data_IF_667777648785
#
_entry.id   IF_667777648785
#
_cell.length_a   1.000
_cell.length_b   1.000
_cell.length_c   1.000
_cell.angle_alpha   90.00
_cell.angle_beta   90.00
_cell.angle_gamma   90.00
#
_symmetry.space_group_name_H-M   'P 1'
#
loop_
_entity.id
_entity.type
_entity.pdbx_description
1 polymer ?
#
# COMPACT_ATOMS: atom_id res chain seq x y z
N UNK A 1 -17.00 -8.29 -2.54
CA UNK A 1 -16.72 -9.43 -3.79
C UNK A 1 -15.50 -10.55 -3.60
N UNK A 2 -15.61 -11.84 -3.27
CA UNK A 2 -14.80 -12.46 -3.49
C UNK A 2 -14.08 -13.09 -4.26
N UNK A 3 -12.39 -13.53 -4.41
CA UNK A 3 -11.62 -13.77 -5.45
C UNK A 3 -12.17 -14.83 -6.37
N UNK A 4 -13.01 -15.94 -5.52
CA UNK A 4 -13.52 -16.94 -6.21
C UNK A 4 -14.78 -16.81 -7.01
N UNK A 5 -15.39 -15.66 -6.76
CA UNK A 5 -16.81 -15.53 -7.26
C UNK A 5 -16.12 -14.17 -8.49
N UNK A 6 -15.12 -13.58 -8.87
CA UNK A 6 -14.40 -13.04 -9.87
C UNK A 6 -14.16 -14.50 -10.79
N UNK A 7 -13.59 -14.94 -10.58
CA UNK A 7 -12.92 -16.16 -11.22
C UNK A 7 -14.04 -16.82 -12.00
N UNK A 8 -15.28 -16.48 -11.40
CA UNK A 8 -16.27 -17.06 -11.84
C UNK A 8 -16.80 -16.43 -12.59
N UNK A 9 -17.03 -15.77 -12.53
CA UNK A 9 -17.78 -14.50 -13.38
C UNK A 9 -17.54 -14.26 -14.99
N UNK A 10 -15.35 -14.11 -14.56
CA UNK A 10 -14.83 -13.73 -15.51
C UNK A 10 -15.01 -15.17 -16.50
N UNK A 11 -14.87 -16.23 -15.96
CA UNK A 11 -14.65 -17.82 -16.55
C UNK A 11 -16.28 -17.92 -17.41
N UNK A 12 -17.27 -17.27 -16.85
CA UNK A 12 -18.79 -17.58 -17.16
C UNK A 12 -19.32 -16.79 -17.88
N UNK A 13 -19.22 -15.76 -18.60
CA UNK A 13 -19.53 -14.69 -19.17
C UNK A 13 -19.28 -14.09 -20.54
N UNK A 14 -19.77 -13.89 -21.57
CA UNK A 14 -19.14 -13.23 -22.79
C UNK A 14 -18.44 -12.17 -22.10
N UNK A 15 -17.61 -11.56 -23.41
CA UNK A 15 -17.08 -10.30 -23.05
C UNK A 15 -18.38 -8.98 -22.28
N UNK A 16 -19.51 -8.89 -23.82
CA UNK A 16 -20.34 -8.05 -23.53
C UNK A 16 -21.21 -8.12 -22.04
N UNK A 17 -21.10 -9.38 -22.06
CA UNK A 17 -22.22 -9.73 -20.42
C UNK A 17 -21.53 -9.43 -19.26
N UNK A 18 -20.10 -9.62 -19.63
CA UNK A 18 -18.92 -9.27 -18.25
C UNK A 18 -19.06 -7.40 -18.31
N UNK A 19 -19.15 -6.60 -19.32
CA UNK A 19 -18.91 -4.99 -19.33
C UNK A 19 -20.54 -4.85 -18.85
N UNK A 20 -21.32 -5.24 -19.11
CA UNK A 20 -22.81 -5.25 -18.31
C UNK A 20 -23.25 -5.45 -16.69
N UNK A 21 -22.55 -6.63 -16.55
CA UNK A 21 -21.88 -7.02 -15.13
C UNK A 21 -21.63 -6.31 -14.12
N UNK A 22 -20.33 -5.69 -15.27
CA UNK A 22 -18.76 -4.70 -14.72
C UNK A 22 -19.82 -3.37 -14.28
N UNK A 23 -20.76 -2.89 -15.23
CA UNK A 23 -21.44 -1.41 -14.86
C UNK A 23 -22.54 -2.06 -13.54
N UNK A 24 -23.49 -2.71 -14.13
CA UNK A 24 -24.28 -3.32 -12.83
C UNK A 24 -23.75 -3.08 -11.41
N UNK A 25 -22.39 -3.45 -11.09
CA UNK A 25 -21.38 -3.50 -9.94
C UNK A 25 -21.14 -2.56 -9.65
N UNK A 26 -20.98 -1.73 -10.65
CA UNK A 26 -20.32 0.08 -10.49
C UNK A 26 -18.90 0.01 -10.61
N UNK A 27 -18.24 -1.52 -10.98
CA UNK A 27 -16.60 -1.51 -10.99
C UNK A 27 -16.11 -0.90 -12.26
N UNK A 28 -17.18 -0.28 -13.55
CA UNK A 28 -16.95 0.63 -14.17
C UNK A 28 -18.27 1.48 -14.47
N UNK A 29 -17.81 2.75 -14.83
CA UNK A 29 -19.06 3.35 -15.24
C UNK A 29 -19.80 3.34 -15.95
N UNK A 30 -21.28 3.74 -15.87
CA UNK A 30 -22.04 3.22 -16.53
C UNK A 30 -22.32 3.54 -17.83
N UNK A 31 -22.47 2.62 -18.97
CA UNK A 31 -22.03 2.55 -20.32
C UNK A 31 -22.94 3.74 -20.75
N UNK A 32 -24.14 3.40 -20.63
CA UNK A 32 -25.47 4.37 -20.81
C UNK A 32 -25.48 5.97 -20.42
N UNK A 33 -24.78 6.19 -19.94
CA UNK A 33 -24.50 7.96 -19.25
C UNK A 33 -23.71 8.53 -20.19
N UNK A 34 -24.10 9.49 -20.24
CA UNK A 34 -23.09 10.73 -20.65
C UNK A 34 -21.45 11.05 -20.11
N UNK A 35 -20.66 10.41 -20.41
CA UNK A 35 -19.47 10.97 -19.15
C UNK A 35 -18.42 12.20 -20.03
N UNK A 36 -18.27 13.36 -18.99
CA UNK A 36 -17.03 13.93 -19.24
C UNK A 36 -15.78 13.61 -18.52
N UNK A 37 -14.94 13.80 -19.49
CA UNK A 37 -13.21 14.03 -18.77
C UNK A 37 -13.17 15.02 -17.51
N UNK A 38 -12.52 14.44 -16.81
CA UNK A 38 -12.03 14.88 -15.57
C UNK A 38 -11.05 16.42 -15.72
N UNK A 39 -10.73 16.48 -16.73
CA UNK A 39 -9.57 17.17 -16.99
C UNK A 39 -9.60 18.40 -18.24
N UNK A 40 -10.34 17.83 -19.11
CA UNK A 40 -10.67 18.90 -19.79
C UNK A 40 -12.21 19.06 -20.13
N UNK A 41 -13.22 18.47 -19.69
CA UNK A 41 -14.49 18.51 -19.39
C UNK A 41 -15.42 18.18 -20.82
N UNK A 42 -14.45 17.82 -21.64
CA UNK A 42 -15.07 17.49 -23.05
C UNK A 42 -16.11 15.98 -22.96
N UNK A 43 -17.18 15.45 -23.60
CA UNK A 43 -17.59 14.60 -23.95
C UNK A 43 -16.91 13.83 -24.32
N UNK A 44 -16.93 12.43 -23.56
CA UNK A 44 -16.19 11.10 -24.08
C UNK A 44 -16.91 10.54 -25.03
N UNK A 45 -16.47 9.99 -25.92
CA UNK A 45 -16.90 9.48 -26.63
C UNK A 45 -16.82 7.66 -26.25
N UNK A 46 -17.43 6.64 -26.74
CA UNK A 46 -17.67 5.25 -26.58
C UNK A 46 -16.64 4.97 -27.80
N UNK A 47 -15.51 4.55 -27.25
CA UNK A 47 -14.70 4.10 -28.86
C UNK A 47 -14.97 2.42 -28.85
N UNK A 48 -15.55 1.66 -29.84
CA UNK A 48 -15.77 0.60 -30.20
C UNK A 48 -14.01 0.24 -30.90
N UNK A 49 -13.22 -0.76 -30.93
CA UNK A 49 -11.85 -1.04 -31.07
C UNK A 49 -12.13 -2.34 -31.21
N UNK A 50 -11.32 -2.70 -33.09
CA UNK A 50 -11.69 -4.14 -33.49
C UNK A 50 -10.81 -5.05 -32.42
N UNK A 51 -9.78 -4.42 -31.33
CA UNK A 51 -9.50 -5.12 -30.48
C UNK A 51 -9.91 -5.45 -29.62
N UNK A 52 -11.48 -5.10 -29.38
CA UNK A 52 -12.29 -5.40 -28.19
C UNK A 52 -13.85 -5.27 -28.74
N UNK A 53 -13.82 -6.37 -29.46
CA UNK A 53 -15.27 -5.85 -30.59
C UNK A 53 -16.61 -5.88 -29.90
N UNK A 54 -16.47 -6.53 -27.98
CA UNK A 54 -17.61 -6.35 -27.38
C UNK A 54 -17.40 -5.22 -26.36
N UNK A 55 -16.41 -4.13 -26.65
CA UNK A 55 -16.15 -3.19 -25.38
C UNK A 55 -16.14 -2.43 -25.59
N UNK A 56 -17.11 -1.11 -24.80
CA UNK A 56 -17.13 -0.02 -25.03
C UNK A 56 -16.01 0.80 -24.09
N UNK A 57 -14.77 0.89 -24.45
CA UNK A 57 -13.69 1.47 -23.70
C UNK A 57 -13.94 3.19 -23.38
N UNK A 58 -14.13 4.25 -22.29
CA UNK A 58 -13.94 4.75 -22.19
C UNK A 58 -12.36 5.62 -22.52
N UNK A 59 -12.69 6.92 -22.94
CA UNK A 59 -11.20 7.54 -23.19
C UNK A 59 -10.30 7.85 -21.34
N UNK A 60 -10.02 6.37 -20.98
CA UNK A 60 -9.24 6.08 -19.58
C UNK A 60 -7.98 5.45 -20.16
N UNK A 61 -6.85 5.61 -18.97
CA UNK A 61 -5.77 4.74 -18.94
C UNK A 61 -5.69 2.99 -19.56
N UNK A 62 -7.15 2.62 -19.38
CA UNK A 62 -7.39 1.38 -19.73
C UNK A 62 -7.73 1.24 -21.31
N UNK A 63 -7.67 2.47 -22.48
CA UNK A 63 -8.39 2.56 -23.18
C UNK A 63 -7.01 2.04 -24.50
N UNK A 64 -5.73 2.07 -23.77
CA UNK A 64 -4.15 1.78 -24.65
C UNK A 64 -3.69 0.36 -24.50
N UNK A 65 -4.59 0.00 -23.00
CA UNK A 65 -4.04 -1.19 -22.61
C UNK A 65 -4.45 -2.39 -23.65
N UNK A 66 -3.09 -3.57 -23.75
CA UNK A 66 -2.92 -4.38 -24.74
C UNK A 66 -3.86 -5.65 -24.09
N UNK A 67 -4.77 -5.43 -23.18
CA UNK A 67 -5.34 -6.85 -22.30
C UNK A 67 -6.72 -6.44 -22.57
N UNK A 68 -7.42 -7.13 -22.38
CA UNK A 68 -9.16 -7.03 -22.06
C UNK A 68 -9.54 -6.55 -20.82
N UNK A 69 -10.56 -5.94 -20.74
CA UNK A 69 -11.07 -5.58 -18.90
C UNK A 69 -11.08 -6.73 -18.11
N UNK A 70 -11.57 -8.27 -18.67
CA UNK A 70 -11.52 -9.53 -17.81
C UNK A 70 -10.13 -9.87 -17.79
N UNK A 71 -9.01 -9.96 -18.31
CA UNK A 71 -7.74 -10.07 -17.88
C UNK A 71 -7.41 -8.97 -16.41
N UNK A 72 -7.59 -7.24 -17.23
CA UNK A 72 -7.32 -6.94 -16.42
C UNK A 72 -8.15 -6.79 -14.96
N UNK A 73 -9.49 -6.95 -14.53
CA UNK A 73 -9.83 -7.48 -13.50
C UNK A 73 -9.30 -8.43 -12.65
N UNK A 74 -9.03 -9.49 -13.58
CA UNK A 74 -8.18 -11.01 -13.08
C UNK A 74 -7.05 -10.46 -12.13
N UNK A 75 -6.22 -9.54 -12.83
CA UNK A 75 -4.76 -9.01 -12.72
C UNK A 75 -5.01 -8.24 -11.04
N UNK A 76 -5.99 -7.60 -11.38
CA UNK A 76 -6.24 -6.48 -10.13
C UNK A 76 -7.02 -7.65 -8.82
N UNK A 77 -7.81 -8.55 -9.25
CA UNK A 77 -7.90 -9.66 -8.17
C UNK A 77 -6.78 -10.51 -7.56
N UNK A 78 -6.43 -10.71 -8.72
CA UNK A 78 -4.98 -11.26 -7.99
C UNK A 78 -3.55 -10.33 -6.70
N UNK A 79 -3.66 -9.25 -7.38
CA UNK A 79 -2.68 -8.46 -6.70
C UNK A 79 -3.54 -7.95 -5.54
N UNK A 80 -5.25 -7.91 -5.38
CA UNK A 80 -5.32 -7.27 -3.80
C UNK A 80 -5.34 -9.03 -2.95
N UNK A 81 -5.00 -10.25 -3.91
CA UNK A 81 -5.08 -11.37 -2.73
C UNK A 81 -3.53 -11.42 -2.38
N UNK A 82 -2.80 -10.35 -3.12
CA UNK A 82 -1.67 -10.46 -2.81
C UNK A 82 -0.61 -11.86 -3.11
N UNK A 83 -1.48 -12.39 -4.38
CA UNK A 83 -0.68 -13.21 -5.43
C UNK A 83 0.71 -12.65 -5.98
N UNK A 84 1.75 -12.78 -6.72
CA UNK A 84 3.12 -12.59 -6.74
C UNK A 84 2.74 -12.71 -8.82
N UNK A 85 3.70 -11.99 -9.27
CA UNK A 85 3.54 -11.76 -10.44
C UNK A 85 3.89 -12.87 -11.44
N UNK A 86 4.21 -13.80 -10.85
CA UNK A 86 4.56 -15.03 -11.40
C UNK A 86 3.29 -16.31 -11.60
N UNK A 87 2.53 -16.16 -10.57
CA UNK A 87 1.26 -16.76 -9.78
C UNK A 87 0.40 -15.77 -10.82
N UNK A 88 0.60 -14.69 -11.15
CA UNK A 88 -0.67 -13.92 -11.94
C UNK A 88 -0.59 -13.95 -12.94
N UNK A 89 0.66 -14.12 -13.94
CA UNK A 89 0.85 -14.23 -14.79
C UNK A 89 0.47 -15.87 -16.13
N UNK A 90 0.54 -16.90 -14.58
CA UNK A 90 -0.16 -18.14 -15.38
C UNK A 90 -2.00 -18.29 -15.08
N UNK A 91 -2.22 -17.43 -14.14
CA UNK A 91 -3.20 -17.52 -14.23
C UNK A 91 -4.39 -16.37 -15.60
N UNK A 92 -3.68 -15.47 -16.15
CA UNK A 92 -4.14 -14.76 -16.64
C UNK A 92 -3.35 -14.85 -18.17
N UNK A 93 -2.44 -15.87 -18.41
CA UNK A 93 -2.00 -15.91 -19.40
C UNK A 93 -1.27 -14.78 -20.17
N UNK A 94 -0.72 -13.34 -19.33
CA UNK A 94 -0.75 -12.32 -19.71
C UNK A 94 1.33 -12.71 -19.25
N UNK A 95 1.48 -11.55 -19.81
CA UNK A 95 3.53 -11.62 -19.95
C UNK A 95 3.43 -11.18 -18.20
N UNK A 96 4.55 -11.78 -17.50
CA UNK A 96 5.47 -11.16 -16.22
C UNK A 96 5.56 -9.70 -16.25
N UNK A 97 5.84 -9.54 -17.21
CA UNK A 97 6.47 -7.82 -17.71
C UNK A 97 5.19 -6.54 -18.00
N UNK A 98 3.93 -7.24 -18.32
CA UNK A 98 2.84 -6.58 -18.08
C UNK A 98 2.29 -6.36 -16.70
N UNK A 99 2.19 -7.47 -16.60
CA UNK A 99 1.87 -7.59 -15.09
C UNK A 99 2.30 -6.78 -13.80
N UNK A 100 3.95 -6.70 -13.95
CA UNK A 100 4.64 -5.95 -13.13
C UNK A 100 4.47 -4.83 -13.49
N UNK A 101 4.36 -4.03 -15.08
CA UNK A 101 3.88 -2.65 -14.87
C UNK A 101 2.13 -2.52 -14.20
N UNK A 102 1.36 -3.73 -14.31
CA UNK A 102 -0.15 -3.32 -13.98
C UNK A 102 0.51 -3.46 -12.14
N UNK A 103 1.21 -4.44 -11.96
CA UNK A 103 1.35 -4.21 -10.60
C UNK A 103 2.34 -2.50 -9.86
N UNK A 104 3.14 -2.17 -10.41
CA UNK A 104 3.44 -0.46 -10.18
C UNK A 104 2.69 0.02 -10.07
N UNK A 105 1.72 0.38 -11.00
CA UNK A 105 0.60 1.12 -11.48
C UNK A 105 -0.05 0.95 -10.19
N UNK A 106 -0.74 -0.10 -9.57
CA UNK A 106 -1.77 -0.70 -8.53
C UNK A 106 -0.84 0.26 -7.40
N UNK A 107 0.27 0.01 -6.94
CA UNK A 107 1.39 0.05 -5.92
C UNK A 107 1.15 2.03 -5.87
N UNK A 108 1.44 2.60 -7.44
CA UNK A 108 1.72 4.17 -6.95
C UNK A 108 0.03 4.50 -6.80
N UNK A 109 -1.24 4.22 -7.14
CA UNK A 109 -2.08 4.59 -6.51
C UNK A 109 -2.61 4.17 -5.42
N UNK A 110 -2.03 2.90 -4.81
CA UNK A 110 -2.27 2.54 -2.80
C UNK A 110 -1.61 3.45 -2.10
N UNK A 111 0.03 3.91 -2.95
CA UNK A 111 0.70 4.92 -1.84
C UNK A 111 -0.68 6.22 -1.94
N UNK A 112 -0.97 6.76 -3.19
CA UNK A 112 -1.58 7.78 -2.68
C UNK A 112 -2.57 7.80 -2.24
N UNK A 113 -3.44 6.85 -2.39
CA UNK A 113 -4.71 6.24 -1.21
C UNK A 113 -4.35 6.58 0.36
N UNK A 114 -2.96 5.44 0.15
CA UNK A 114 -2.61 5.47 1.82
C UNK A 114 -1.97 7.23 2.38
N UNK A 115 -1.24 7.94 1.58
CA UNK A 115 -0.81 8.94 2.21
C UNK A 115 -2.05 9.70 2.48
N UNK A 116 -3.15 10.37 1.28
CA UNK A 116 -4.45 10.71 1.64
C UNK A 116 -4.97 10.28 3.29
N UNK A 117 -4.99 8.80 3.16
CA UNK A 117 -5.94 8.50 4.22
C UNK A 117 -4.71 8.60 5.92
N UNK A 118 -3.74 8.81 5.62
CA UNK A 118 -2.73 9.44 6.74
C UNK A 118 -2.88 10.34 6.78
N UNK A 119 -2.91 12.19 5.52
CA UNK A 119 -3.47 13.16 6.54
C UNK A 119 -5.33 13.83 6.93
N UNK A 120 -5.81 12.53 6.59
CA UNK A 120 -7.40 12.33 6.89
C UNK A 120 -7.44 11.93 8.44
N UNK A 121 -6.58 10.64 8.79
CA UNK A 121 -6.67 10.14 10.06
C UNK A 121 -5.30 9.50 10.75
N UNK A 122 -5.20 10.81 11.51
CA UNK A 122 -3.20 10.52 12.09
C UNK A 122 -3.70 9.29 13.49
N UNK A 123 -2.84 8.83 13.48
CA UNK A 123 -2.48 7.84 14.36
C UNK A 123 -2.51 8.99 16.02
N UNK A 124 -3.21 7.73 16.70
CA UNK A 124 -3.09 8.18 18.85
C UNK A 124 -4.10 8.39 18.57
N UNK A 125 -5.12 7.77 18.87
CA UNK A 125 -6.35 7.94 19.86
C UNK A 125 -5.89 7.48 20.95
N UNK A 126 -4.71 6.29 21.51
CA UNK A 126 -4.59 6.75 22.92
C UNK A 126 -3.02 6.30 22.46
N UNK A 127 -2.39 5.02 22.66
CA UNK A 127 -1.07 4.77 22.67
C UNK A 127 -0.54 4.67 21.14
N UNK A 128 0.81 5.48 20.48
CA UNK A 128 1.92 5.17 19.73
C UNK A 128 2.77 4.63 20.09
N UNK A 129 3.29 3.30 19.55
CA UNK A 129 4.79 2.73 19.05
C UNK A 129 5.42 3.21 18.31
N UNK A 130 6.59 3.55 18.43
CA UNK A 130 7.71 3.81 17.54
C UNK A 130 8.91 3.29 17.43
N UNK A 131 9.42 3.14 16.33
CA UNK A 131 11.14 2.50 16.41
C UNK A 131 11.29 2.50 15.09
N UNK A 132 12.72 2.36 14.38
CA UNK A 132 13.33 2.56 13.13
C UNK A 132 14.23 0.62 12.54
N UNK A 133 13.89 0.68 12.12
CA UNK A 133 14.04 -0.91 11.47
C UNK A 133 15.07 -0.25 9.94
N UNK A 134 16.20 -1.12 9.85
CA UNK A 134 17.39 -1.52 8.95
C UNK A 134 16.72 -2.61 7.62
N UNK A 135 16.35 -1.44 6.42
CA UNK A 135 16.39 -2.80 5.88
C UNK A 135 17.47 -3.02 4.88
N UNK A 136 17.91 -3.77 4.23
CA UNK A 136 18.98 -4.06 3.36
C UNK A 136 20.28 -4.83 3.60
N UNK A 137 20.51 -5.22 4.95
CA UNK A 137 21.59 -5.56 5.71
C UNK A 137 22.45 -6.24 4.88
N UNK A 138 23.61 -6.55 4.87
CA UNK A 138 24.17 -8.27 3.93
C UNK A 138 23.97 -8.73 5.07
N UNK A 139 23.33 -10.52 4.92
CA UNK A 139 22.90 -11.33 6.07
C UNK A 139 24.50 -11.50 6.94
N UNK A 140 25.59 -11.65 5.90
CA UNK A 140 26.90 -12.23 6.84
C UNK A 140 28.08 -11.54 6.54
N UNK A 141 27.88 -10.21 6.23
CA UNK A 141 29.30 -8.97 6.01
C UNK A 141 30.29 -10.16 4.63
N UNK A 142 29.74 -10.97 3.99
CA UNK A 142 30.20 -11.69 3.13
C UNK A 142 29.51 -11.27 1.62
N UNK A 143 30.27 -10.98 1.15
CA UNK A 143 30.00 -10.50 -0.57
C UNK A 143 30.70 -9.50 -1.23
N UNK A 144 31.86 -9.45 -3.03
CA UNK A 144 32.63 -8.26 -3.08
C UNK A 144 31.86 -7.66 -3.60
N UNK A 145 32.39 -6.25 -2.56
CA UNK A 145 32.78 -5.14 -3.27
C UNK A 145 31.70 -4.11 -3.45
N UNK A 146 30.58 -3.90 -2.88
CA UNK A 146 29.55 -3.12 -2.83
C UNK A 146 29.04 -2.53 -0.85
N UNK A 147 29.39 -1.71 -0.08
CA UNK A 147 29.04 -1.32 1.34
C UNK A 147 27.50 -0.80 0.51
N UNK A 148 26.70 -2.22 0.53
CA UNK A 148 25.34 -1.23 -0.16
C UNK A 148 24.91 -0.51 1.80
N UNK A 149 24.59 0.91 1.50
CA UNK A 149 24.17 1.75 2.81
C UNK A 149 23.11 1.14 3.07
N UNK A 150 22.78 1.04 4.34
CA UNK A 150 21.78 0.78 4.92
C UNK A 150 20.44 1.71 4.57
N UNK A 151 19.23 0.62 4.42
CA UNK A 151 17.92 1.81 4.11
C UNK A 151 17.14 1.79 5.50
N UNK A 152 16.74 3.28 6.25
CA UNK A 152 16.38 3.12 7.51
C UNK A 152 14.79 3.52 7.33
N UNK A 153 13.80 2.17 7.86
CA UNK A 153 12.31 2.77 7.97
C UNK A 153 11.85 3.13 9.04
N UNK A 154 11.82 4.20 9.25
CA UNK A 154 10.80 4.64 10.73
C UNK A 154 9.21 4.07 10.40
N UNK A 155 8.73 3.69 11.57
CA UNK A 155 7.43 3.03 11.61
C UNK A 155 6.71 3.60 12.61
N UNK A 156 5.38 3.72 13.11
CA UNK A 156 4.58 4.39 13.78
C UNK A 156 3.75 3.20 13.62
N UNK A 157 3.13 2.82 15.10
CA UNK A 157 1.69 1.72 15.08
C UNK A 157 0.91 1.87 16.30
N UNK A 158 -0.48 2.41 16.01
CA UNK A 158 -1.43 2.84 17.32
C UNK A 158 -2.06 1.56 17.80
N UNK A 159 -1.86 1.45 19.02
CA UNK A 159 -2.10 0.39 19.92
C UNK A 159 -3.17 -0.28 19.68
N UNK A 160 -4.56 0.62 19.66
CA UNK A 160 -5.39 0.44 19.56
C UNK A 160 -6.22 0.16 18.34
N UNK A 161 -6.09 1.16 17.23
CA UNK A 161 -6.56 0.72 15.92
C UNK A 161 -5.57 -0.15 14.85
N UNK A 162 -4.71 -0.74 15.52
CA UNK A 162 -3.76 -1.48 14.54
C UNK A 162 -3.30 -0.33 13.29
N UNK A 163 -3.35 0.53 13.19
CA UNK A 163 -2.73 1.60 11.81
C UNK A 163 -1.29 1.82 12.10
N UNK A 164 -1.02 2.02 10.71
CA UNK A 164 0.58 2.28 10.91
C UNK A 164 0.99 3.09 9.81
N UNK A 165 2.06 3.49 10.06
CA UNK A 165 3.03 4.45 9.37
C UNK A 165 3.95 3.99 9.44
N UNK A 166 4.77 4.18 8.02
CA UNK A 166 6.09 3.84 7.62
C UNK A 166 6.63 4.27 6.58
N UNK A 167 7.64 5.12 7.01
CA UNK A 167 8.25 5.89 5.67
C UNK A 167 9.84 5.51 5.61
N UNK A 168 10.45 5.67 4.77
CA UNK A 168 11.58 5.47 4.51
C UNK A 168 12.40 6.65 4.42
N UNK A 169 13.74 6.39 5.21
CA UNK A 169 14.31 7.23 5.89
C UNK A 169 15.88 7.74 5.59
N UNK A 170 16.73 8.62 5.43
CA UNK A 170 17.99 8.84 4.77
C UNK A 170 19.03 8.71 6.22
N UNK A 171 18.41 8.94 6.87
CA UNK A 171 18.70 8.68 8.46
C UNK A 171 17.92 8.55 9.57
N UNK A 172 18.21 8.49 11.03
CA UNK A 172 17.42 8.37 11.98
C UNK A 172 18.07 9.78 13.05
N UNK A 173 18.23 10.82 12.34
CA UNK A 173 18.10 12.06 13.16
C UNK A 173 16.90 12.18 13.92
N UNK A 174 16.92 13.89 14.62
CA UNK A 174 15.41 14.26 15.12
C UNK A 174 15.49 14.90 14.42
N UNK A 175 15.73 15.92 13.33
CA UNK A 175 15.80 16.28 12.43
C UNK A 175 14.93 15.54 11.31
N UNK A 176 15.10 14.45 10.86
CA UNK A 176 14.25 13.12 10.25
C UNK A 176 13.14 12.85 10.74
N UNK A 177 13.27 12.30 11.85
CA UNK A 177 12.19 11.62 12.83
C UNK A 177 10.66 12.35 13.12
N UNK A 178 11.18 13.70 13.49
CA UNK A 178 10.46 14.78 14.37
C UNK A 178 9.69 15.06 13.45
N UNK A 179 9.58 15.75 12.05
CA UNK A 179 8.89 16.37 11.37
C UNK A 179 7.50 15.00 11.04
N UNK A 180 7.76 13.77 10.58
CA UNK A 180 6.94 12.83 10.62
C UNK A 180 6.47 12.56 11.49
N UNK A 181 6.44 12.55 12.61
CA UNK A 181 6.29 11.83 13.78
C UNK A 181 4.92 13.04 14.12
N UNK A 182 5.12 14.39 13.80
CA UNK A 182 4.09 15.80 14.08
C UNK A 182 3.44 15.75 12.91
N UNK A 183 3.50 15.02 11.84
CA UNK A 183 2.29 15.09 10.58
C UNK A 183 1.47 13.88 10.71
N UNK A 184 1.96 13.01 11.45
CA UNK A 184 1.15 11.43 11.67
C UNK A 184 1.07 11.18 12.72
N UNK A 185 1.15 12.23 14.06
CA UNK A 185 0.46 11.55 15.09
C UNK A 185 -0.86 12.90 15.91
N UNK A 186 -1.60 12.45 16.38
CA UNK A 186 -1.98 13.53 16.93
C UNK A 186 -1.51 13.87 18.48
N UNK A 187 -1.37 15.22 18.63
CA UNK A 187 -1.05 15.81 19.88
C UNK A 187 -1.00 15.57 20.98
N UNK A 188 -2.11 14.55 21.20
CA UNK A 188 -3.06 13.98 22.85
C UNK A 188 -2.29 12.58 22.91
N UNK A 189 -1.76 12.08 21.74
CA UNK A 189 -1.35 10.65 22.12
C UNK A 189 0.22 10.65 22.89
N UNK A 190 -0.02 9.36 23.59
CA UNK A 190 1.57 8.98 24.07
C UNK A 190 1.92 8.30 23.15
N UNK A 191 3.58 8.41 22.97
CA UNK A 191 4.04 7.87 22.78
C UNK A 191 5.32 6.88 23.03
N UNK A 192 5.31 5.63 22.87
CA UNK A 192 6.12 4.85 23.30
C UNK A 192 7.49 4.69 22.06
N UNK A 193 8.60 4.73 22.51
CA UNK A 193 9.74 3.99 22.26
C UNK A 193 10.72 3.58 23.11
N UNK A 194 12.18 3.31 22.25
CA UNK A 194 13.30 2.93 22.87
C UNK A 194 13.81 4.10 23.35
N UNK A 195 15.12 3.64 23.99
CA UNK A 195 15.81 5.30 24.79
C UNK A 195 16.72 5.62 23.40
N UNK A 196 16.18 5.63 22.31
CA UNK A 196 16.90 6.46 20.88
C UNK A 196 17.23 8.17 21.29
N UNK A 197 18.30 9.21 21.03
CA UNK A 197 18.00 10.35 21.40
C UNK A 197 17.11 11.35 20.48
N UNK A 198 17.08 10.63 19.30
CA UNK A 198 16.19 11.12 18.44
C UNK A 198 14.71 11.43 19.23
N UNK A 199 14.72 11.20 19.81
CA UNK A 199 12.93 11.56 20.73
C UNK A 199 13.43 12.24 21.60
N UNK A 200 14.25 12.72 22.78
CA UNK A 200 14.86 13.42 23.84
C UNK A 200 13.77 14.38 23.51
N UNK A 201 13.42 15.25 22.69
CA UNK A 201 13.16 16.67 22.36
C UNK A 201 11.52 16.40 22.14
N UNK A 202 10.72 15.39 21.56
CA UNK A 202 9.10 14.98 21.77
C UNK A 202 8.57 15.75 22.85
N UNK A 203 8.84 16.20 23.78
CA UNK A 203 8.04 16.87 24.84
C UNK A 203 7.80 18.24 24.24
N UNK A 204 8.84 18.86 23.50
CA UNK A 204 8.62 20.18 23.31
C UNK A 204 7.60 20.63 21.68
N UNK A 205 7.20 19.39 21.53
CA UNK A 205 5.78 19.35 20.14
C UNK A 205 4.62 18.92 21.11
N UNK A 206 4.38 18.61 22.11
CA UNK A 206 3.61 18.45 23.09
C UNK A 206 3.05 17.44 23.25
N UNK A 207 4.13 15.98 23.35
CA UNK A 207 3.61 14.56 23.13
C UNK A 207 4.03 14.07 24.67
N UNK A 208 3.03 13.39 25.18
CA UNK A 208 3.50 12.27 26.19
C UNK A 208 4.25 11.45 25.62
N UNK A 209 5.80 11.46 26.05
CA UNK A 209 6.74 10.22 25.85
C UNK A 209 7.17 9.41 26.71
N UNK A 210 7.07 8.05 26.56
CA UNK A 210 7.43 6.97 27.26
C UNK A 210 8.42 6.15 27.17
N UNK A 211 9.51 5.38 27.56
CA UNK A 211 10.71 4.70 27.16
C UNK A 211 10.62 3.30 27.62
N UNK A 212 11.33 2.67 27.08
CA UNK A 212 11.67 1.25 27.72
C UNK A 212 13.30 1.34 27.32
N UNK A 213 13.54 0.56 27.99
CA UNK A 213 15.13 0.59 27.93
C UNK A 213 15.71 -1.28 27.64
N UNK A 214 15.68 -1.16 26.50
CA UNK A 214 15.67 -2.48 26.01
C UNK A 214 17.16 -3.54 26.56
N UNK A 215 18.30 -2.94 26.90
CA UNK A 215 19.45 -3.40 27.75
C UNK A 215 18.97 -4.07 28.95
N UNK A 216 17.83 -3.91 29.37
CA UNK A 216 17.25 -4.19 30.85
C UNK A 216 15.73 -4.92 30.99
N UNK A 217 15.06 -4.84 29.86
CA UNK A 217 13.45 -5.20 29.77
C UNK A 217 13.45 -5.81 28.44
N UNK A 218 12.51 -5.97 27.67
CA UNK A 218 11.45 -5.87 26.75
C UNK A 218 10.60 -5.39 27.08
N UNK A 219 10.16 -5.35 28.68
CA UNK A 219 8.78 -4.49 28.90
C UNK A 219 8.53 -4.16 30.24
N UNK A 220 8.52 -2.65 30.10
CA UNK A 220 9.46 -2.39 31.25
C UNK A 220 8.23 -2.95 32.52
N UNK A 221 9.02 -2.92 33.72
CA UNK A 221 8.12 -3.52 34.90
C UNK A 221 7.26 -3.01 35.65
N UNK A 222 7.37 -1.51 35.67
CA UNK A 222 6.37 -0.58 36.25
C UNK A 222 5.59 0.00 35.31
N UNK A 223 6.17 0.47 34.27
CA UNK A 223 5.07 1.13 33.14
C UNK A 223 4.29 0.25 32.57
N UNK A 224 5.11 -0.63 31.96
CA UNK A 224 4.32 -1.85 31.00
C UNK A 224 4.50 -1.44 29.47
N UNK A 225 5.71 -0.24 29.21
CA UNK A 225 5.75 0.31 28.32
C UNK A 225 6.77 -0.49 27.31
N UNK A 226 6.69 -0.48 26.24
CA UNK A 226 7.28 -1.57 25.06
C UNK A 226 7.03 -1.50 23.81
N UNK A 227 7.71 -1.87 22.95
CA UNK A 227 7.83 -1.59 21.65
C UNK A 227 7.53 -2.76 21.01
N UNK A 228 7.60 -3.95 21.26
CA UNK A 228 6.92 -5.39 20.34
C UNK A 228 5.58 -5.47 19.63
N UNK A 229 4.80 -4.28 19.63
CA UNK A 229 3.61 -4.60 18.50
C UNK A 229 4.38 -3.49 17.35
N UNK A 230 5.11 -2.75 17.50
CA UNK A 230 5.94 -2.16 15.90
C UNK A 230 7.01 -3.64 15.95
N UNK A 231 7.66 -3.75 15.70
CA UNK A 231 8.67 -4.90 15.81
C UNK A 231 8.61 -6.15 15.37
N UNK A 232 6.94 -6.22 16.03
CA UNK A 232 6.23 -7.17 14.83
C UNK A 232 5.95 -7.26 13.84
N UNK A 233 5.36 -5.62 13.93
CA UNK A 233 5.47 -5.26 12.44
C UNK A 233 6.23 -4.84 11.64
N UNK A 234 7.95 -5.04 12.12
CA UNK A 234 8.54 -5.08 10.88
C UNK A 234 9.10 -6.56 10.30
N UNK A 235 8.71 -7.11 11.02
CA UNK A 235 8.42 -8.87 10.91
C UNK A 235 7.69 -9.02 9.92
N UNK A 236 6.25 -8.52 9.62
CA UNK A 236 5.32 -9.09 8.37
C UNK A 236 5.47 -7.83 7.75
N UNK A 237 6.58 -6.64 7.65
CA UNK A 237 6.64 -5.84 6.24
C UNK A 237 7.67 -6.79 5.79
N UNK A 238 8.73 -7.06 6.11
CA UNK A 238 9.81 -8.19 5.92
C UNK A 238 9.06 -9.24 5.06
N UNK A 239 8.67 -9.76 5.63
CA UNK A 239 7.78 -11.27 5.10
C UNK A 239 7.13 -10.96 3.41
N UNK A 240 6.78 -9.40 3.79
CA UNK A 240 5.75 -9.31 2.45
C UNK A 240 6.65 -8.92 1.27
N UNK A 241 7.54 -8.25 1.47
CA UNK A 241 9.16 -7.76 0.62
C UNK A 241 9.45 -8.97 0.36
N UNK A 242 10.02 -10.07 1.25
CA UNK A 242 10.59 -11.27 0.58
C UNK A 242 9.27 -12.04 -0.45
N UNK A 243 8.10 -11.92 -0.08
CA UNK A 243 7.14 -12.74 -1.07
C UNK A 243 6.93 -12.23 -2.37
N UNK A 244 6.75 -10.72 -2.26
CA UNK A 244 7.04 -10.43 -3.73
C UNK A 244 8.45 -10.02 -4.36
N UNK A 245 9.46 -10.96 -3.65
CA UNK A 245 10.75 -11.18 -4.23
C UNK A 245 11.75 -9.84 -4.48
N UNK A 246 11.19 -8.78 -3.65
CA UNK A 246 11.61 -7.34 -3.43
C UNK A 246 13.10 -7.39 -3.69
N UNK A 247 13.45 -6.94 -4.40
CA UNK A 247 15.41 -7.03 -4.68
C UNK A 247 16.13 -5.89 -5.19
N UNK A 248 15.04 -4.51 -4.82
CA UNK A 248 15.62 -2.90 -5.68
C UNK A 248 15.36 -2.18 -4.51
N UNK A 249 16.36 -1.33 -4.23
CA UNK A 249 16.01 -0.17 -3.27
C UNK A 249 15.32 0.70 -3.59
N UNK A 250 15.24 1.27 -5.01
CA UNK A 250 14.91 2.42 -5.84
C UNK A 250 12.89 2.11 -5.41
N UNK A 251 12.66 0.80 -5.58
CA UNK A 251 11.17 0.68 -5.24
C UNK A 251 10.70 0.38 -4.06
N UNK A 252 11.87 -0.18 -2.37
CA UNK A 252 11.38 0.25 -1.51
C UNK A 252 10.31 0.71 -1.05
N UNK A 253 9.95 2.02 -0.56
CA UNK A 253 8.96 2.95 -0.42
C UNK A 253 7.79 2.75 -0.84
N UNK A 254 7.73 2.64 -2.38
CA UNK A 254 6.33 1.58 -2.91
C UNK A 254 5.78 0.70 -2.57
N UNK A 255 6.55 -0.35 -2.08
CA UNK A 255 6.04 -1.45 -1.14
C UNK A 255 5.83 -1.84 0.00
N UNK A 256 6.61 -0.68 0.52
CA UNK A 256 6.23 -0.06 2.31
C UNK A 256 4.58 0.45 2.13
N UNK A 257 4.70 1.40 1.47
CA UNK A 257 3.42 2.02 1.23
C UNK A 257 2.02 1.02 0.47
N UNK A 258 2.39 0.16 -0.24
CA UNK A 258 1.67 -0.61 -0.34
C UNK A 258 1.24 -1.66 0.69
N UNK A 259 2.10 -2.01 1.80
CA UNK A 259 2.24 -2.80 2.87
C UNK A 259 1.20 -1.92 3.57
N UNK A 260 1.47 -0.57 3.96
CA UNK A 260 0.83 0.05 4.66
C UNK A 260 -1.15 0.14 4.57
N UNK A 261 -1.39 0.90 2.98
CA UNK A 261 -2.41 0.95 2.85
C UNK A 261 -3.32 -0.52 2.67
N UNK A 262 -2.63 -1.81 2.27
CA UNK A 262 -3.36 -2.88 3.36
C UNK A 262 -3.49 -2.98 4.18
N UNK A 263 -3.20 -2.56 5.16
CA UNK A 263 -3.02 -2.88 6.28
C UNK A 263 -3.71 -1.49 7.05
N UNK A 264 -4.36 -0.46 6.43
CA UNK A 264 -5.03 0.28 6.80
C UNK A 264 -5.95 0.67 6.43
N UNK A 265 -6.01 0.42 5.17
CA UNK A 265 -7.39 0.59 4.26
C UNK A 265 -8.34 -1.14 4.00
N UNK A 266 -7.04 -2.01 3.87
CA UNK A 266 -7.55 -3.48 3.34
C UNK A 266 -7.50 -3.77 2.27
N UNK A 267 -7.94 -4.37 2.07
CA UNK A 267 -6.87 -5.70 0.62
C UNK A 267 -8.42 -6.11 -0.13
N UNK A 268 -9.53 -5.95 0.33
CA UNK A 268 -10.46 -6.34 -0.82
C UNK A 268 -10.80 -5.90 -1.73
N UNK A 269 -10.87 -6.96 -2.65
CA UNK A 269 -10.93 -6.66 -4.05
C UNK A 269 -11.53 -4.95 -4.55
N UNK A 270 -13.26 -4.58 -4.29
CA UNK A 270 -13.96 -4.32 -3.87
C UNK A 270 -13.16 -2.40 -3.41
N UNK A 271 -12.64 -2.28 -2.59
CA UNK A 271 -11.95 -0.92 -1.63
C UNK A 271 -10.72 -1.43 -2.81
N UNK A 272 -9.66 -1.78 -2.99
CA UNK A 272 -8.73 -1.58 -4.29
C UNK A 272 -9.44 -1.09 -5.67
N UNK A 273 -10.06 -1.81 -6.34
CA UNK A 273 -11.18 -1.20 -7.46
C UNK A 273 -11.28 0.00 -7.22
N UNK A 274 -12.33 0.69 -6.16
CA UNK A 274 -12.79 2.17 -5.93
C UNK A 274 -11.84 3.10 -6.01
N UNK A 275 -10.67 2.75 -5.01
CA UNK A 275 -9.71 3.33 -4.72
C UNK A 275 -8.59 3.56 -5.94
N UNK A 276 -8.45 2.39 -7.13
CA UNK A 276 -7.52 2.67 -8.19
C UNK A 276 -8.49 3.12 -9.33
N UNK A 277 -9.52 3.60 -9.42
CA UNK A 277 -10.41 4.09 -11.09
C UNK A 277 -11.18 5.13 -10.37
N UNK A 278 -10.98 5.64 -8.88
CA UNK A 278 -11.07 7.27 -8.63
C UNK A 278 -12.76 7.18 -8.74
N UNK A 279 -13.36 6.03 -8.24
CA UNK A 279 -14.75 6.44 -8.28
C UNK A 279 -15.05 6.69 -6.38
N UNK A 280 -15.36 7.66 -6.40
CA UNK A 280 -15.50 8.18 -5.23
C UNK A 280 -17.00 7.67 -4.82
N UNK A 281 -17.17 7.08 -3.70
CA UNK A 281 -18.49 6.87 -2.99
C UNK A 281 -19.43 7.52 -2.22
#
# INVERSE_FOLDING_TARGET
MNFNYILQVVGSFSDSDFVNWASEQKIIQDINQLHFCSSCYNLMKLCYSDRYPDGAIFNSWISDAKISLKQFTVILACWSEGLNIKSTSKITIVSERTINNYFAMFRSIAEKEYRSDIDKHKLGIGIVQIDESHFFKAKYNVGSGLKRDAVWVFGEIDIETNRVVAEVCDDRSAETLIPIITSTVNSNAIIWSDKWKAYDTLYNYGFTHQTVNHSENFVDPITKVNTQKIESTWNSIKKFLDRNCYKSRSNLESYVHEWCFRRNIGNTFEKCWKNIIGIES
#
